data_IF_826035621280
#
_entry.id   IF_826035621280
#
_cell.length_a   1.000
_cell.length_b   1.000
_cell.length_c   1.000
_cell.angle_alpha   90.00
_cell.angle_beta   90.00
_cell.angle_gamma   90.00
#
_symmetry.space_group_name_H-M   'P 1'
#
loop_
_entity.id
_entity.type
_entity.pdbx_description
1 polymer ?
#
# COMPACT_ATOMS: atom_id res chain seq x y z
N UNK A 1 22.50 -10.38 -11.02
CA UNK A 1 23.39 -11.69 -11.60
C UNK A 1 24.38 -11.40 -11.08
N UNK A 2 24.92 -13.04 -10.35
CA UNK A 2 25.81 -13.38 -10.04
C UNK A 2 27.32 -13.63 -10.56
N UNK A 3 28.05 -14.01 -10.53
CA UNK A 3 29.09 -14.51 -11.53
C UNK A 3 29.57 -15.76 -10.91
N UNK A 4 30.26 -16.83 -11.71
CA UNK A 4 30.70 -18.02 -11.07
C UNK A 4 31.32 -18.49 -9.96
N UNK A 5 30.63 -18.91 -8.87
CA UNK A 5 30.80 -19.20 -7.68
C UNK A 5 29.68 -19.45 -7.12
N UNK A 6 30.12 -19.44 -5.55
CA UNK A 6 29.10 -19.51 -4.29
C UNK A 6 29.00 -18.20 -3.81
N UNK A 7 27.81 -17.69 -3.95
CA UNK A 7 27.88 -15.85 -3.18
C UNK A 7 27.08 -16.47 -1.81
N UNK A 8 26.96 -15.38 -0.98
CA UNK A 8 26.16 -15.68 0.16
C UNK A 8 25.67 -14.00 0.09
N UNK A 9 24.05 -14.02 0.04
CA UNK A 9 23.33 -12.57 0.17
C UNK A 9 22.74 -12.71 1.41
N UNK A 10 23.21 -11.75 2.46
CA UNK A 10 22.36 -11.44 3.67
C UNK A 10 21.27 -9.71 3.84
N UNK A 11 20.04 -10.45 3.96
CA UNK A 11 19.17 -9.11 3.90
C UNK A 11 18.17 -9.60 4.78
N UNK A 12 17.33 -8.46 5.12
CA UNK A 12 16.13 -8.20 5.83
C UNK A 12 14.87 -7.83 5.42
N UNK A 13 14.17 -8.33 5.38
CA UNK A 13 12.70 -7.68 4.88
C UNK A 13 11.87 -7.47 6.23
N UNK A 14 11.48 -6.27 6.48
CA UNK A 14 11.01 -5.50 7.04
C UNK A 14 9.40 -6.11 7.18
N UNK A 15 8.74 -6.35 8.65
CA UNK A 15 7.35 -6.72 8.92
C UNK A 15 6.49 -5.44 8.01
N UNK A 16 5.38 -6.39 7.60
CA UNK A 16 4.58 -5.54 6.77
C UNK A 16 5.09 -4.92 5.34
N UNK A 17 5.88 -5.79 5.38
CA UNK A 17 6.75 -5.50 3.21
C UNK A 17 6.14 -7.05 3.12
N UNK A 18 5.55 -6.92 1.56
CA UNK A 18 5.52 -7.98 0.59
C UNK A 18 6.75 -7.74 -0.39
N UNK A 19 7.60 -9.08 -0.38
CA UNK A 19 8.60 -9.49 -1.37
C UNK A 19 8.17 -10.59 -2.41
N UNK A 20 8.39 -9.66 -3.83
CA UNK A 20 8.21 -10.50 -4.96
C UNK A 20 9.53 -11.24 -5.37
N UNK A 21 10.18 -11.90 -5.48
CA UNK A 21 11.46 -12.50 -5.90
C UNK A 21 11.17 -13.34 -7.12
N UNK A 22 11.50 -13.09 -8.28
CA UNK A 22 11.49 -13.27 -9.47
C UNK A 22 12.85 -14.16 -10.13
N UNK A 23 12.96 -15.38 -10.36
CA UNK A 23 14.42 -15.67 -10.70
C UNK A 23 14.08 -15.95 -12.03
N UNK A 24 15.11 -15.25 -13.14
CA UNK A 24 15.15 -15.59 -14.04
C UNK A 24 16.24 -17.06 -15.07
N UNK A 25 17.30 -17.06 -14.30
CA UNK A 25 18.23 -18.26 -14.58
C UNK A 25 18.94 -18.54 -13.24
N UNK A 26 19.61 -19.55 -12.79
CA UNK A 26 20.04 -20.60 -11.76
C UNK A 26 19.34 -20.98 -10.60
N UNK A 27 19.45 -21.15 -9.50
CA UNK A 27 19.42 -21.38 -8.59
C UNK A 27 19.58 -21.10 -7.25
N UNK A 28 18.79 -21.03 -6.55
CA UNK A 28 18.81 -20.03 -5.15
C UNK A 28 18.17 -20.51 -4.12
N UNK A 29 18.51 -20.48 -2.44
CA UNK A 29 18.00 -20.63 -1.93
C UNK A 29 17.80 -20.13 -0.70
N UNK A 30 17.10 -19.93 0.03
CA UNK A 30 16.41 -18.58 1.23
C UNK A 30 16.70 -19.44 2.39
N UNK A 31 17.21 -19.05 2.98
CA UNK A 31 17.20 -19.49 4.38
C UNK A 31 16.42 -18.36 5.29
N UNK A 32 15.33 -19.14 5.99
CA UNK A 32 14.69 -17.83 7.11
C UNK A 32 14.99 -18.29 8.64
N UNK A 33 16.36 -19.16 8.55
CA UNK A 33 16.42 -19.65 9.93
C UNK A 33 17.64 -20.70 9.61
N UNK A 34 17.94 -21.63 10.78
CA UNK A 34 19.00 -22.53 10.93
C UNK A 34 18.35 -23.51 10.20
N UNK A 35 17.51 -23.93 10.61
CA UNK A 35 16.75 -25.22 9.79
C UNK A 35 15.64 -25.25 9.23
N UNK A 36 15.14 -23.85 8.10
CA UNK A 36 14.19 -23.84 7.15
C UNK A 36 14.84 -23.01 6.29
N UNK A 37 14.50 -23.46 5.02
CA UNK A 37 15.10 -22.90 3.85
C UNK A 37 14.10 -23.34 2.38
N UNK A 38 14.10 -22.49 1.31
CA UNK A 38 12.89 -22.82 0.40
C UNK A 38 14.08 -22.38 -0.82
N UNK A 39 13.58 -23.11 -2.06
CA UNK A 39 14.75 -23.16 -3.15
C UNK A 39 13.97 -22.30 -4.10
N UNK A 40 14.40 -21.50 -4.95
CA UNK A 40 14.00 -20.65 -6.28
C UNK A 40 14.66 -21.39 -7.34
N UNK A 41 13.61 -21.48 -8.17
CA UNK A 41 14.46 -22.30 -9.17
C UNK A 41 14.48 -21.30 -10.69
N UNK A 42 15.07 -21.49 -11.87
CA UNK A 42 14.80 -20.40 -12.97
C UNK A 42 13.06 -20.35 -13.19
N UNK A 43 12.52 -19.53 -13.69
CA UNK A 43 11.16 -19.16 -14.62
C UNK A 43 10.19 -19.38 -13.01
N UNK A 44 10.67 -19.38 -11.83
CA UNK A 44 10.02 -19.26 -10.74
C UNK A 44 9.69 -17.79 -10.22
N UNK A 45 8.85 -17.08 -9.52
CA UNK A 45 8.55 -16.33 -8.93
C UNK A 45 8.53 -16.81 -7.10
N UNK A 46 8.90 -16.15 -6.31
CA UNK A 46 8.23 -16.40 -4.98
C UNK A 46 7.66 -15.40 -4.45
N UNK A 47 6.78 -15.17 -3.64
CA UNK A 47 5.89 -13.82 -2.63
C UNK A 47 6.37 -14.27 -1.16
N UNK A 48 6.71 -13.68 -0.21
CA UNK A 48 6.70 -13.62 1.33
C UNK A 48 6.43 -12.62 1.72
N UNK A 49 5.44 -12.48 2.63
CA UNK A 49 5.15 -12.03 3.80
C UNK A 49 4.73 -12.10 5.44
N UNK A 50 5.45 -11.37 6.29
CA UNK A 50 5.40 -11.02 7.27
C UNK A 50 4.81 -10.20 8.31
N UNK A 51 3.10 -10.14 8.70
CA UNK A 51 2.79 -8.73 9.11
C UNK A 51 3.42 -8.44 10.68
N UNK A 52 4.01 -9.69 10.99
CA UNK A 52 4.00 -9.33 13.09
C UNK A 52 5.62 -9.54 13.16
N UNK A 53 6.74 -9.79 12.50
CA UNK A 53 8.11 -9.89 12.49
C UNK A 53 8.77 -9.26 11.34
N UNK A 54 10.02 -9.17 11.23
CA UNK A 54 11.02 -8.52 10.06
C UNK A 54 11.24 -10.30 9.89
N UNK A 55 11.77 -10.60 8.83
CA UNK A 55 12.24 -11.93 8.25
C UNK A 55 13.66 -11.59 7.77
N UNK A 56 14.67 -11.85 8.77
CA UNK A 56 16.05 -12.21 8.30
C UNK A 56 15.69 -13.21 7.27
N UNK A 57 16.62 -13.25 6.32
CA UNK A 57 17.28 -14.52 5.34
C UNK A 57 18.48 -14.16 4.61
N UNK A 58 18.56 -15.36 4.74
CA UNK A 58 20.48 -15.62 4.09
C UNK A 58 19.79 -15.92 2.67
N UNK A 59 20.69 -15.70 1.68
CA UNK A 59 20.47 -16.35 -0.07
C UNK A 59 21.44 -16.91 -0.12
N UNK A 60 21.51 -18.19 -0.22
CA UNK A 60 22.75 -18.68 -0.89
C UNK A 60 22.57 -19.40 -2.50
N UNK A 61 23.37 -18.49 -3.42
CA UNK A 61 23.45 -19.02 -5.01
C UNK A 61 24.63 -19.66 -4.95
N UNK A 62 24.41 -20.78 -6.37
CA UNK A 62 24.85 -21.63 -6.59
C UNK A 62 25.83 -21.52 -7.99
N UNK A 63 26.92 -20.85 -8.80
CA UNK A 63 26.45 -20.48 -9.84
C UNK A 63 26.28 -19.33 -10.54
N UNK A 64 25.81 -18.83 -11.21
CA UNK A 64 25.44 -18.14 -12.41
C UNK A 64 23.75 -17.78 -11.95
N UNK A 65 23.35 -16.85 -11.13
CA UNK A 65 21.77 -16.61 -11.27
C UNK A 65 21.62 -15.27 -11.32
N UNK A 66 20.11 -14.95 -12.28
CA UNK A 66 19.21 -13.53 -12.43
C UNK A 66 18.54 -13.70 -11.59
N UNK A 67 18.59 -12.84 -10.33
CA UNK A 67 17.20 -12.38 -9.24
C UNK A 67 16.67 -10.96 -9.19
N UNK A 68 15.57 -11.11 -9.68
CA UNK A 68 15.11 -9.48 -9.28
C UNK A 68 13.94 -9.69 -8.20
N UNK A 69 14.63 -8.59 -7.08
CA UNK A 69 13.21 -8.89 -5.92
C UNK A 69 12.88 -7.27 -6.18
N UNK A 70 11.20 -7.10 -5.84
CA UNK A 70 10.58 -6.06 -5.82
C UNK A 70 9.92 -6.27 -4.30
N UNK A 71 10.34 -5.61 -3.31
CA UNK A 71 10.01 -4.84 -1.81
C UNK A 71 8.65 -3.70 -2.27
N UNK A 72 7.44 -3.82 -1.88
CA UNK A 72 6.72 -3.05 -1.38
C UNK A 72 5.67 -3.50 0.22
N UNK A 73 5.64 -2.29 0.54
CA UNK A 73 4.71 -2.41 2.06
C UNK A 73 3.44 -2.59 1.92
N UNK A 74 2.27 -3.22 1.96
CA UNK A 74 1.21 -3.57 2.31
C UNK A 74 0.00 -1.95 2.08
N UNK A 75 0.47 -0.88 2.83
CA UNK A 75 0.05 0.10 2.86
C UNK A 75 0.18 0.89 1.52
N UNK A 76 1.30 0.83 1.18
CA UNK A 76 1.40 0.86 -0.84
C UNK A 76 1.16 0.36 -1.69
N UNK A 77 1.00 -1.37 -1.18
CA UNK A 77 0.24 -1.71 -2.20
C UNK A 77 -1.24 -1.89 -2.34
N UNK A 78 -1.91 -1.23 -1.36
CA UNK A 78 -2.85 -0.92 -0.47
C UNK A 78 -3.44 0.13 -1.37
N UNK A 79 -2.52 1.44 -1.28
CA UNK A 79 -3.17 2.83 -1.49
C UNK A 79 -2.81 2.46 -3.58
N UNK A 80 -1.72 2.03 -4.09
CA UNK A 80 -2.00 1.70 -5.72
C UNK A 80 -3.35 1.25 -6.15
N UNK A 81 -4.12 0.35 -5.39
CA UNK A 81 -5.77 -0.58 -5.91
C UNK A 81 -6.53 0.06 -5.29
N UNK A 82 -6.06 0.80 -4.44
CA UNK A 82 -7.77 1.63 -3.97
C UNK A 82 -7.78 2.69 -5.32
N UNK A 83 -7.01 3.56 -5.51
CA UNK A 83 -7.39 4.73 -6.21
C UNK A 83 -7.75 4.31 -7.73
N UNK A 84 -7.52 3.00 -8.14
CA UNK A 84 -7.80 2.90 -9.51
C UNK A 84 -9.17 2.27 -9.90
N UNK A 85 -9.71 1.61 -8.84
CA UNK A 85 -10.51 0.27 -9.43
C UNK A 85 -11.73 0.27 -8.23
N UNK A 86 -12.95 0.33 -8.78
CA UNK A 86 -14.43 -0.14 -7.83
C UNK A 86 -14.42 -1.48 -7.51
N UNK A 87 -13.42 -2.06 -7.88
CA UNK A 87 -13.37 -4.29 -8.34
C UNK A 87 -11.88 -4.65 -7.43
N UNK A 88 -11.59 -4.09 -6.27
CA UNK A 88 -10.72 -4.74 -5.11
C UNK A 88 -10.90 -5.41 -4.58
N UNK A 89 -10.89 -6.61 -4.01
CA UNK A 89 -11.02 -7.38 -2.86
C UNK A 89 -10.11 -7.44 -2.40
N UNK A 90 -10.32 -6.64 -1.00
CA UNK A 90 -9.37 -6.41 0.10
C UNK A 90 -9.92 -6.53 1.80
N UNK A 91 -9.34 -7.43 2.66
CA UNK A 91 -8.90 -7.79 4.06
C UNK A 91 -10.33 -8.14 4.84
N UNK A 92 -9.99 -9.44 4.87
CA UNK A 92 -10.16 -10.51 5.89
C UNK A 92 -9.44 -9.96 7.11
N UNK A 93 -9.96 -9.60 8.14
CA UNK A 93 -9.49 -8.69 9.25
C UNK A 93 -7.91 -10.10 9.74
N UNK A 94 -8.51 -11.39 9.48
CA UNK A 94 -7.29 -12.26 9.73
C UNK A 94 -6.49 -12.71 8.90
N UNK A 95 -6.96 -12.60 7.90
CA UNK A 95 -5.79 -13.09 6.93
C UNK A 95 -4.58 -11.58 6.96
N UNK A 96 -4.37 -10.43 6.82
CA UNK A 96 -3.33 -9.28 7.20
C UNK A 96 -3.06 -9.50 8.05
N UNK A 97 -3.33 -10.55 9.32
CA UNK A 97 -2.23 -10.79 10.57
C UNK A 97 -1.77 -12.44 10.15
N UNK A 98 -2.04 -13.09 9.21
CA UNK A 98 -1.10 -13.91 9.12
C UNK A 98 0.16 -13.92 7.92
N UNK A 99 1.42 -15.10 8.16
CA UNK A 99 1.81 -15.12 7.22
C UNK A 99 1.83 -15.39 6.23
N UNK A 100 2.05 -15.31 4.80
CA UNK A 100 2.03 -15.29 3.39
C UNK A 100 2.71 -15.87 2.51
N UNK A 101 3.22 -17.04 1.88
CA UNK A 101 4.03 -17.59 1.16
C UNK A 101 3.31 -18.19 -0.35
N UNK A 102 3.80 -17.80 -1.24
CA UNK A 102 3.68 -18.48 -2.72
C UNK A 102 4.57 -18.90 -3.54
N UNK A 103 4.82 -19.80 -4.15
CA UNK A 103 5.81 -20.16 -4.86
C UNK A 103 4.86 -20.68 -6.63
N UNK A 104 5.42 -19.91 -7.69
CA UNK A 104 4.79 -20.54 -8.75
C UNK A 104 5.26 -20.24 -9.96
N UNK A 105 5.16 -20.59 -10.82
CA UNK A 105 6.01 -20.53 -12.39
C UNK A 105 5.71 -18.82 -12.90
N UNK A 106 6.76 -18.21 -13.18
CA UNK A 106 6.76 -17.06 -13.76
C UNK A 106 6.35 -16.99 -15.16
N UNK A 107 5.14 -16.44 -15.19
CA UNK A 107 4.19 -16.06 -16.65
C UNK A 107 5.13 -15.02 -17.72
N UNK A 108 5.31 -15.68 -18.72
CA UNK A 108 6.08 -15.24 -19.65
C UNK A 108 6.08 -13.27 -19.85
N UNK A 109 5.11 -12.64 -19.63
CA UNK A 109 4.74 -10.85 -19.52
C UNK A 109 5.83 -10.33 -18.60
N UNK A 110 5.47 -11.47 -17.29
CA UNK A 110 6.43 -11.10 -15.82
C UNK A 110 8.02 -11.23 -16.38
N UNK A 111 8.62 -12.31 -16.91
CA UNK A 111 9.67 -12.46 -17.59
C UNK A 111 10.26 -11.76 -18.49
N UNK A 112 9.67 -10.93 -19.34
CA UNK A 112 10.13 -9.79 -20.38
C UNK A 112 10.39 -8.92 -19.67
N UNK A 113 9.05 -8.38 -18.51
CA UNK A 113 9.75 -7.32 -17.83
C UNK A 113 10.89 -7.60 -16.67
N UNK A 114 11.26 -8.29 -16.44
CA UNK A 114 12.44 -9.05 -15.84
C UNK A 114 13.65 -9.12 -16.47
N UNK A 115 13.82 -9.66 -17.32
CA UNK A 115 14.53 -9.23 -18.67
C UNK A 115 15.40 -7.87 -18.62
N UNK A 116 13.70 -6.82 -19.07
CA UNK A 116 14.37 -5.61 -19.43
C UNK A 116 14.69 -5.15 -18.31
N UNK A 117 14.17 -5.26 -17.44
CA UNK A 117 15.63 -4.84 -15.64
C UNK A 117 16.82 -4.90 -16.18
N UNK A 118 17.24 -6.69 -15.91
CA UNK A 118 18.66 -7.35 -16.09
C UNK A 118 19.25 -6.91 -17.10
N UNK A 119 18.98 -6.19 -18.89
CA UNK A 119 19.16 -5.62 -19.91
C UNK A 119 19.58 -4.41 -19.84
N UNK A 120 19.33 -3.74 -19.12
CA UNK A 120 18.36 -2.14 -19.35
C UNK A 120 20.46 -1.96 -19.19
N UNK A 121 20.47 -0.64 -20.23
CA UNK A 121 21.28 0.37 -20.26
C UNK A 121 21.36 1.56 -20.50
N UNK A 122 21.21 2.59 -18.90
CA UNK A 122 20.28 3.57 -19.23
C UNK A 122 21.31 4.85 -18.30
N UNK A 123 20.96 6.23 -18.64
CA UNK A 123 21.58 7.09 -17.62
C UNK A 123 21.32 6.89 -16.28
N UNK A 124 22.20 7.39 -15.50
CA UNK A 124 21.48 7.21 -13.75
C UNK A 124 19.70 8.04 -13.33
N UNK A 125 19.65 9.08 -14.53
CA UNK A 125 18.28 9.67 -13.94
C UNK A 125 17.45 8.97 -15.12
N UNK A 126 17.77 8.33 -15.55
CA UNK A 126 16.58 7.52 -16.74
C UNK A 126 16.38 6.69 -15.67
N UNK A 127 17.43 5.96 -15.51
CA UNK A 127 17.52 4.56 -15.02
C UNK A 127 16.32 4.40 -13.81
N UNK A 128 16.29 5.30 -12.57
CA UNK A 128 15.51 5.62 -11.62
C UNK A 128 13.90 5.51 -12.31
N UNK A 129 13.82 6.58 -13.12
CA UNK A 129 12.61 6.33 -13.51
C UNK A 129 11.47 5.41 -14.05
N UNK A 130 12.59 4.49 -15.14
CA UNK A 130 12.21 3.47 -15.43
C UNK A 130 12.16 2.16 -14.26
N UNK A 131 13.29 1.68 -13.35
CA UNK A 131 12.72 0.92 -12.19
C UNK A 131 11.44 0.99 -11.95
N UNK A 132 10.94 2.67 -11.37
CA UNK A 132 9.60 2.65 -10.81
C UNK A 132 8.57 2.44 -11.81
N UNK A 133 8.70 2.69 -13.30
CA UNK A 133 7.66 2.13 -14.25
C UNK A 133 7.54 0.52 -14.50
N UNK A 134 8.69 -0.30 -13.99
CA UNK A 134 8.93 -1.52 -14.37
C UNK A 134 8.35 -2.05 -12.78
N UNK A 135 8.53 -1.51 -11.61
CA UNK A 135 7.70 -1.92 -10.67
C UNK A 135 6.44 -1.96 -10.75
N UNK A 136 5.85 -1.00 -11.11
CA UNK A 136 4.34 -0.88 -11.46
C UNK A 136 3.78 -1.74 -12.57
N UNK A 137 4.62 -2.05 -14.00
CA UNK A 137 4.67 -3.02 -14.57
C UNK A 137 4.35 -4.26 -14.20
N UNK A 138 5.35 -5.09 -13.05
CA UNK A 138 5.49 -6.34 -12.80
C UNK A 138 4.19 -6.12 -11.71
N UNK A 139 4.04 -5.30 -11.09
CA UNK A 139 2.50 -5.17 -10.02
C UNK A 139 1.83 -5.49 -11.00
N UNK A 140 1.31 -4.95 -11.75
CA UNK A 140 0.22 -5.36 -13.14
C UNK A 140 0.34 -7.00 -13.54
N UNK A 141 1.44 -7.45 -13.67
CA UNK A 141 1.05 -8.62 -14.65
C UNK A 141 0.75 -9.39 -13.43
N UNK A 142 1.73 -9.16 -12.31
CA UNK A 142 1.44 -10.09 -11.34
C UNK A 142 0.06 -10.43 -10.70
N UNK A 143 -0.35 -9.21 -10.51
CA UNK A 143 -2.01 -9.35 -10.11
C UNK A 143 -2.59 -9.56 -10.89
N UNK A 144 -2.45 -9.52 -12.35
CA UNK A 144 -3.59 -9.57 -13.35
C UNK A 144 -4.16 -11.38 -13.30
N UNK A 145 -5.67 -11.09 -13.53
CA UNK A 145 -6.66 -12.29 -13.93
C UNK A 145 -6.04 -12.80 -15.11
N UNK A 146 -5.75 -14.14 -15.26
CA UNK A 146 -6.08 -14.91 -15.97
C UNK A 146 -7.68 -15.09 -16.69
N UNK A 147 -8.35 -15.32 -17.62
CA UNK A 147 -9.33 -16.04 -17.37
C UNK A 147 -9.04 -17.52 -17.29
N UNK A 148 -10.45 -18.21 -16.63
CA UNK A 148 -9.63 -19.78 -16.63
C UNK A 148 -8.44 -20.26 -15.56
N UNK A 149 -7.96 -19.37 -14.74
CA UNK A 149 -6.61 -19.93 -14.16
C UNK A 149 -7.16 -19.70 -12.69
N UNK A 150 -7.40 -21.02 -11.16
CA UNK A 150 -7.30 -20.09 -10.04
C UNK A 150 -6.70 -18.91 -9.76
N UNK A 151 -7.67 -18.27 -8.98
CA UNK A 151 -7.40 -16.64 -9.00
C UNK A 151 -6.05 -16.10 -7.94
N UNK A 152 -5.17 -15.69 -8.51
CA UNK A 152 -4.05 -15.11 -7.57
C UNK A 152 -4.23 -14.44 -6.19
N UNK A 153 -5.71 -13.38 -6.64
CA UNK A 153 -6.78 -12.34 -5.78
C UNK A 153 -7.40 -13.80 -5.02
N UNK A 154 -7.68 -15.14 -4.84
CA UNK A 154 -8.12 -15.87 -3.75
C UNK A 154 -7.17 -16.45 -3.24
N UNK A 155 -5.67 -16.62 -3.64
CA UNK A 155 -4.72 -17.42 -3.21
C UNK A 155 -3.90 -16.08 -2.38
N UNK A 156 -3.39 -14.70 -2.88
CA UNK A 156 -3.47 -13.17 -2.13
C UNK A 156 -4.49 -13.12 -0.90
N UNK A 157 -3.58 -13.44 0.78
CA UNK A 157 -4.38 -12.89 1.49
C UNK A 157 -4.65 -11.36 1.78
N UNK A 158 -3.75 -10.73 0.93
CA UNK A 158 -4.01 -9.39 1.20
C UNK A 158 -5.16 -8.71 -0.08
N UNK A 159 -5.55 -9.59 -0.60
CA UNK A 159 -6.54 -9.40 -1.67
C UNK A 159 -7.88 -9.52 -1.78
N UNK A 160 -8.21 -10.48 -0.80
CA UNK A 160 -9.20 -11.63 -0.49
C UNK A 160 -10.53 -10.83 0.37
N UNK A 161 -10.98 -9.34 0.52
CA UNK A 161 -11.51 -9.01 1.43
C UNK A 161 -12.49 -7.90 0.59
N UNK A 162 -12.86 -8.23 -0.42
CA UNK A 162 -13.93 -6.94 -0.94
C UNK A 162 -15.11 -6.27 -0.42
N UNK A 163 -15.54 -6.86 0.80
CA UNK A 163 -16.67 -6.20 1.54
C UNK A 163 -16.29 -5.54 2.49
N UNK A 164 -15.00 -5.38 3.20
CA UNK A 164 -14.55 -4.63 3.87
C UNK A 164 -13.91 -3.37 3.42
N UNK A 165 -13.40 -3.66 2.51
CA UNK A 165 -12.80 -2.52 1.79
C UNK A 165 -13.90 -1.60 1.16
N UNK A 166 -15.54 -2.12 0.43
CA UNK A 166 -16.67 -2.00 0.37
C UNK A 166 -16.99 -0.82 1.58
N UNK A 167 -17.15 -1.22 3.06
CA UNK A 167 -17.60 -1.12 4.13
C UNK A 167 -16.50 0.14 4.76
N UNK A 168 -15.10 -0.46 4.39
CA UNK A 168 -14.18 0.87 5.19
C UNK A 168 -14.36 2.35 3.86
N UNK A 169 -15.14 1.98 2.90
CA UNK A 169 -15.64 2.89 1.49
C UNK A 169 -16.69 3.50 2.23
N UNK A 170 -17.92 2.70 2.75
CA UNK A 170 -18.94 3.38 3.11
C UNK A 170 -18.64 4.34 4.17
N UNK A 171 -17.87 4.02 5.10
CA UNK A 171 -17.36 4.73 6.74
C UNK A 171 -17.07 5.83 6.03
N UNK A 172 -15.62 6.04 4.96
CA UNK A 172 -15.65 7.45 4.44
C UNK A 172 -16.57 8.30 3.75
N UNK A 173 -18.06 7.71 2.91
CA UNK A 173 -18.46 8.59 2.80
C UNK A 173 -19.27 8.79 4.12
N UNK A 174 -19.67 8.44 4.47
CA UNK A 174 -20.82 8.45 5.83
C UNK A 174 -20.13 9.85 6.80
N UNK A 175 -18.79 9.57 7.11
CA UNK A 175 -17.78 10.52 7.81
C UNK A 175 -18.05 11.94 6.64
N UNK A 176 -17.62 11.87 5.48
CA UNK A 176 -18.02 13.07 4.60
C UNK A 176 -19.25 13.49 5.07
N UNK A 177 -20.39 12.59 4.31
CA UNK A 177 -21.19 13.31 4.25
C UNK A 177 -21.61 14.22 5.58
N UNK A 178 -21.90 13.46 7.05
CA UNK A 178 -22.15 14.05 8.28
C UNK A 178 -20.57 14.67 8.61
N UNK A 179 -19.92 15.30 7.97
CA UNK A 179 -18.61 16.26 8.57
C UNK A 179 -18.88 17.23 9.58
N UNK A 180 -19.61 17.67 9.27
CA UNK A 180 -20.18 18.60 10.62
C UNK A 180 -20.57 18.09 11.83
N UNK A 181 -21.02 16.73 11.92
CA UNK A 181 -21.63 16.02 13.03
C UNK A 181 -21.16 14.64 12.49
N UNK A 182 -19.82 14.33 12.87
CA UNK A 182 -19.72 13.22 12.62
C UNK A 182 -19.74 12.23 13.52
N UNK A 183 -20.46 10.63 12.94
CA UNK A 183 -20.76 9.80 14.09
C UNK A 183 -19.30 9.42 15.14
N UNK A 184 -19.47 9.20 16.14
CA UNK A 184 -17.92 8.32 16.86
C UNK A 184 -17.94 7.01 16.21
N UNK A 185 -16.90 6.81 16.19
CA UNK A 185 -15.75 5.51 16.15
C UNK A 185 -17.17 4.13 16.46
N UNK A 186 -17.48 4.06 17.34
CA UNK A 186 -18.35 2.76 17.82
C UNK A 186 -19.63 3.16 16.76
N UNK A 187 -20.51 4.35 16.37
CA UNK A 187 -21.83 4.14 16.08
C UNK A 187 -21.56 4.11 14.20
N UNK A 188 -19.57 4.22 14.23
CA UNK A 188 -19.86 4.27 12.70
C UNK A 188 -19.33 2.46 12.18
N UNK A 189 -18.70 2.20 13.02
CA UNK A 189 -18.13 0.67 13.11
C UNK A 189 -19.78 -0.02 12.85
N UNK A 190 -20.45 0.01 14.14
CA UNK A 190 -22.04 -0.81 13.83
C UNK A 190 -22.77 -0.27 11.98
N UNK A 191 -22.53 0.75 12.05
CA UNK A 191 -23.10 0.91 10.58
C UNK A 191 -22.90 0.61 9.46
N UNK A 192 -21.50 0.30 9.39
CA UNK A 192 -21.05 -0.41 8.49
C UNK A 192 -20.43 -1.80 8.74
N UNK A 193 -21.38 -2.37 9.88
CA UNK A 193 -20.79 -3.82 10.02
C UNK A 193 -19.38 -4.37 10.27
N UNK A 194 -18.43 -3.82 11.32
CA UNK A 194 -17.39 -3.77 11.87
C UNK A 194 -16.99 -3.81 12.92
N UNK A 195 -15.92 -4.59 13.36
CA UNK A 195 -15.24 -4.22 14.58
C UNK A 195 -14.95 -2.88 14.57
N UNK A 196 -14.81 -1.82 15.76
CA UNK A 196 -13.76 -0.36 15.87
C UNK A 196 -12.46 -0.65 15.54
N UNK A 197 -12.23 -2.02 15.60
CA UNK A 197 -10.56 -2.60 15.59
C UNK A 197 -10.55 -2.73 14.04
N UNK A 198 -11.05 -3.31 13.53
CA UNK A 198 -10.71 -3.81 12.10
C UNK A 198 -11.25 -2.44 11.13
N UNK A 199 -12.57 -1.32 11.57
CA UNK A 199 -12.53 -0.23 10.64
C UNK A 199 -11.49 0.71 11.26
N UNK A 200 -10.95 1.20 12.15
CA UNK A 200 -9.58 1.77 12.45
C UNK A 200 -8.29 1.71 11.66
N UNK A 201 -8.10 0.13 11.54
CA UNK A 201 -6.83 -0.64 10.94
C UNK A 201 -6.92 -0.48 9.86
N UNK A 202 -8.13 -0.96 8.94
CA UNK A 202 -8.61 -0.74 7.45
C UNK A 202 -8.22 0.56 7.05
N UNK A 203 -9.24 1.19 7.84
CA UNK A 203 -9.04 3.06 7.36
C UNK A 203 -7.93 3.67 7.38
N UNK A 204 -6.99 3.25 8.30
CA UNK A 204 -5.46 3.74 8.17
C UNK A 204 -4.65 2.99 7.38
N UNK A 205 -5.29 1.67 6.79
CA UNK A 205 -3.83 0.90 5.85
C UNK A 205 -4.70 1.59 4.59
N UNK A 206 -5.88 1.97 4.15
CA UNK A 206 -6.56 2.31 2.91
C UNK A 206 -6.37 3.87 2.75
N UNK A 207 -6.32 4.70 3.63
CA UNK A 207 -6.20 6.32 3.34
C UNK A 207 -5.04 7.02 4.49
N UNK A 208 -4.27 6.29 5.01
CA UNK A 208 -2.94 6.35 5.41
C UNK A 208 -3.06 7.32 6.86
N UNK A 209 -3.88 7.67 7.01
CA UNK A 209 -4.30 8.15 8.35
C UNK A 209 -5.74 7.74 9.42
N UNK A 210 -5.73 8.73 10.45
CA UNK A 210 -7.01 8.19 11.31
C UNK A 210 -8.45 8.35 10.91
N UNK A 211 -9.30 7.77 10.86
CA UNK A 211 -10.83 8.60 10.62
C UNK A 211 -10.81 9.95 10.94
N UNK A 212 -10.56 10.27 11.46
CA UNK A 212 -10.89 11.65 12.06
C UNK A 212 -9.61 12.40 11.90
N UNK A 213 -8.46 12.00 11.39
CA UNK A 213 -7.36 12.34 11.09
C UNK A 213 -7.66 12.82 9.13
N UNK A 214 -8.11 12.36 8.65
CA UNK A 214 -8.56 11.93 6.91
C UNK A 214 -9.98 13.24 7.14
N UNK A 215 -10.99 12.81 8.20
CA UNK A 215 -11.68 14.15 8.06
C UNK A 215 -11.33 15.25 8.48
N UNK A 216 -10.18 15.94 9.05
CA UNK A 216 -9.53 17.07 9.57
C UNK A 216 -8.93 17.33 8.64
N UNK A 217 -7.78 16.53 7.77
CA UNK A 217 -7.15 16.89 6.71
C UNK A 217 -8.48 17.25 5.35
N UNK A 218 -9.56 16.49 5.36
CA UNK A 218 -10.65 17.23 4.63
C UNK A 218 -11.29 19.08 4.51
N UNK A 219 -11.79 18.79 5.88
CA UNK A 219 -12.46 19.67 6.48
C UNK A 219 -10.94 21.52 6.10
N UNK A 220 -9.76 20.82 6.33
CA UNK A 220 -8.98 21.70 6.23
C UNK A 220 -8.39 22.09 4.97
N UNK A 221 -8.90 21.24 3.59
CA UNK A 221 -8.62 21.43 2.23
C UNK A 221 -9.75 22.52 1.87
N UNK A 222 -11.21 21.57 2.58
CA UNK A 222 -12.08 22.37 1.83
C UNK A 222 -12.27 24.02 2.63
N UNK A 223 -11.91 24.55 3.95
CA UNK A 223 -11.61 25.38 4.29
C UNK A 223 -11.03 26.48 3.46
N UNK A 224 -9.97 26.08 2.86
CA UNK A 224 -9.14 26.68 1.85
C UNK A 224 -9.60 26.85 0.85
N UNK A 225 -9.96 26.05 0.14
CA UNK A 225 -10.99 26.32 -1.15
C UNK A 225 -12.07 27.71 -0.97
N UNK A 226 -13.08 27.38 0.17
CA UNK A 226 -13.75 28.66 0.81
C UNK A 226 -13.34 29.86 0.85
N UNK A 227 -11.75 29.59 1.11
CA UNK A 227 -11.45 31.30 1.43
C UNK A 227 -10.65 31.86 0.23
N UNK A 228 -10.18 30.77 -0.26
CA UNK A 228 -9.71 31.15 -1.99
C UNK A 228 -10.98 31.73 -2.48
N UNK A 229 -12.20 31.21 -2.28
CA UNK A 229 -13.62 32.13 -3.20
C UNK A 229 -13.89 32.99 -2.93
N UNK A 230 -12.98 33.90 -1.85
CA UNK A 230 -13.16 35.39 -1.70
C UNK A 230 -14.56 35.53 -0.87
N UNK A 231 -15.68 33.88 -0.94
CA UNK A 231 -17.42 34.28 -0.70
C UNK A 231 -17.44 34.38 1.22
N UNK A 232 -15.88 33.39 1.83
CA UNK A 232 -16.08 33.40 2.90
C UNK A 232 -15.54 34.01 3.65
N UNK A 233 -15.27 34.38 4.98
CA UNK A 233 -14.66 35.17 5.96
C UNK A 233 -14.36 33.65 6.67
N UNK A 234 -13.37 33.79 7.33
CA UNK A 234 -12.38 32.98 8.11
C UNK A 234 -13.70 32.12 9.45
N UNK A 235 -14.14 33.09 9.63
CA UNK A 235 -15.48 32.54 10.76
C UNK A 235 -16.53 32.04 10.01
N UNK A 236 -17.10 32.21 9.04
CA UNK A 236 -18.26 31.44 8.26
C UNK A 236 -17.92 30.24 8.28
N UNK A 237 -15.81 30.37 7.32
CA UNK A 237 -16.01 28.99 6.87
C UNK A 237 -15.76 28.12 8.39
N UNK A 238 -15.33 28.47 9.29
CA UNK A 238 -14.94 27.53 9.81
C UNK A 238 -16.68 26.95 10.68
N UNK A 239 -17.24 27.77 10.51
CA UNK A 239 -18.96 27.22 11.15
C UNK A 239 -19.39 26.29 10.07
N UNK A 240 -19.09 26.99 8.83
CA UNK A 240 -19.75 25.55 7.52
C UNK A 240 -19.32 24.40 7.92
N UNK A 241 -18.07 24.19 7.91
CA UNK A 241 -17.10 22.81 8.34
C UNK A 241 -17.66 22.24 9.77
N UNK A 242 -18.28 22.86 10.42
CA UNK A 242 -18.90 22.15 12.15
C UNK A 242 -17.55 22.72 12.77
N UNK A 243 -17.26 23.79 12.76
CA UNK A 243 -16.48 24.07 14.10
C UNK A 243 -17.18 25.06 15.20
N UNK A 244 -17.63 24.28 16.15
CA UNK A 244 -18.61 25.39 17.23
C UNK A 244 -17.40 26.53 17.45
N UNK A 245 -16.56 26.46 17.99
CA UNK A 245 -15.23 27.36 18.08
C UNK A 245 -14.11 27.42 16.74
N UNK A 246 -14.03 29.29 15.96
CA UNK A 246 -13.72 29.51 14.68
C UNK A 246 -11.67 29.08 15.05
N UNK A 247 -11.36 29.76 16.88
CA UNK A 247 -9.98 29.06 16.94
C UNK A 247 -9.52 27.90 16.92
N UNK A 248 -10.72 27.06 17.01
CA UNK A 248 -10.17 25.23 16.24
C UNK A 248 -9.57 25.55 14.94
N UNK A 249 -10.44 25.66 13.98
CA UNK A 249 -10.34 25.58 12.93
C UNK A 249 -8.84 26.35 12.59
N UNK A 250 -9.01 27.71 12.99
CA UNK A 250 -7.53 28.54 12.38
C UNK A 250 -6.23 27.64 13.49
N UNK A 251 -6.47 26.93 14.66
CA UNK A 251 -5.55 25.96 15.02
C UNK A 251 -4.90 24.87 13.58
N UNK A 252 -6.21 24.21 13.53
CA UNK A 252 -6.37 23.29 13.15
C UNK A 252 -5.38 23.57 11.55
N UNK A 253 -5.53 24.60 10.79
CA UNK A 253 -5.50 25.28 9.63
C UNK A 253 -4.02 25.24 9.45
N UNK A 254 -3.71 26.03 10.87
CA UNK A 254 -1.94 26.71 10.95
C UNK A 254 -1.42 25.12 10.97
N UNK A 255 -1.66 24.14 11.96
CA UNK A 255 -1.06 22.72 11.60
C UNK A 255 -0.68 22.52 10.35
N UNK A 256 -2.05 22.63 9.55
CA UNK A 256 -1.56 22.23 8.49
C UNK A 256 -0.56 22.49 7.06
N UNK A 257 -0.78 23.68 7.50
CA UNK A 257 -0.42 24.80 5.87
C UNK A 257 0.56 26.07 6.90
N UNK A 258 0.85 25.70 7.90
CA UNK A 258 2.11 26.39 8.63
C UNK A 258 1.57 27.89 9.02
N UNK A 259 1.31 28.65 8.13
CA UNK A 259 0.04 30.03 8.49
C UNK A 259 -1.14 30.14 8.69
N UNK A 260 -1.78 30.79 9.62
CA UNK A 260 -2.87 31.58 9.44
C UNK A 260 -4.04 31.36 8.76
N UNK A 261 -5.06 31.46 8.48
CA UNK A 261 -5.96 31.72 7.52
C UNK A 261 -5.93 32.74 6.94
N UNK A 262 -5.76 34.12 8.21
CA UNK A 262 -5.68 35.28 7.38
C UNK A 262 -4.67 35.97 6.81
N UNK A 263 -3.37 34.77 7.15
CA UNK A 263 -1.88 35.13 7.12
C UNK A 263 -2.03 35.17 5.14
N UNK A 264 -2.76 33.74 5.37
CA UNK A 264 -2.66 32.72 3.83
C UNK A 264 -3.31 33.78 2.88
N UNK A 265 -4.47 34.48 2.76
CA UNK A 265 -5.27 35.18 2.37
C UNK A 265 -4.48 36.10 2.28
N UNK A 266 -3.46 36.93 2.58
CA UNK A 266 -2.80 38.21 2.22
C UNK A 266 -1.60 38.36 1.57
N UNK A 267 -1.19 36.65 1.22
CA UNK A 267 0.18 36.03 0.45
C UNK A 267 -0.24 36.22 -0.87
#
# INVERSE_FOLDING_TARGET
>A
TTEEGAHEITSAVDKGTVQISMCMEGELKFWFGPSYSMDLLANQVMTLYNPSMDLPHRIDVQGKADLVVLFISVTQLHQLFVKESEELHFLKGESALQKFYAKDEMKASLGMCVNQILTMQLSPQSEKLFMRGKAFEILSHYFHKTEGGNDIYDSCPFLKDYDNVKKIKQAKEIILDRMTEPPTIKALADEVEMSEYQLKLGFKNIYGATIYGYLTNYKMNQGMSMLESGEYKVKDAAYALGYVNPSHFIAAFKKKFGVTPKKYLMQ
#
